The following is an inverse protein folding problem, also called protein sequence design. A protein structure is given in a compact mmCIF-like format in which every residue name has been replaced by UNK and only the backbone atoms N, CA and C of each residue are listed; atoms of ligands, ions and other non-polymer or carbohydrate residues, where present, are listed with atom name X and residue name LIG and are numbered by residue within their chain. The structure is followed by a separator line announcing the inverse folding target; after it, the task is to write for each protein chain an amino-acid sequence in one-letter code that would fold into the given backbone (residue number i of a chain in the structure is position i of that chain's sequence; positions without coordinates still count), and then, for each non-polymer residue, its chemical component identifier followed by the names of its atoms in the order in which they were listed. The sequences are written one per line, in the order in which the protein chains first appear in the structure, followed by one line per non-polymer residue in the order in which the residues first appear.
data_IF_026110540871
#
_entry.id   IF_026110540871
#
_cell.length_a   1.000
_cell.length_b   1.000
_cell.length_c   1.000
_cell.angle_alpha   90.00
_cell.angle_beta   90.00
_cell.angle_gamma   90.00
#
_symmetry.space_group_name_H-M   'P 1'
#
loop_
_entity.id
_entity.type
_entity.pdbx_description
1 polymer ?
#
# COMPACT_ATOMS: atom_id res chain seq x y z
N UNK A 1 -13.98 17.83 14.26
CA UNK A 1 -13.48 16.94 14.57
C UNK A 1 -13.74 16.25 12.89
N UNK A 2 -12.65 16.21 11.91
CA UNK A 2 -12.87 15.65 10.87
C UNK A 2 -12.13 14.22 10.14
N UNK A 3 -13.08 14.09 9.22
CA UNK A 3 -12.76 12.41 8.88
C UNK A 3 -12.00 12.40 7.44
N UNK A 4 -10.62 12.38 7.30
CA UNK A 4 -10.37 12.55 5.54
C UNK A 4 -10.51 11.16 5.29
N UNK A 5 -11.45 10.44 3.55
CA UNK A 5 -11.35 9.61 3.09
C UNK A 5 -10.24 9.21 1.69
N UNK A 6 -9.04 8.49 1.59
CA UNK A 6 -8.54 8.78 0.45
C UNK A 6 -8.77 7.34 -0.46
N UNK A 7 -8.80 7.48 -1.64
CA UNK A 7 -9.48 6.33 -2.37
C UNK A 7 -8.05 5.67 -2.96
N UNK A 8 -8.08 4.43 -4.02
CA UNK A 8 -7.10 4.29 -4.31
C UNK A 8 -5.70 5.23 -5.02
N UNK A 9 -6.72 5.80 -6.24
CA UNK A 9 -6.67 6.62 -7.00
C UNK A 9 -5.49 7.79 -6.03
N UNK A 10 -5.64 8.16 -5.09
CA UNK A 10 -5.31 8.93 -4.38
C UNK A 10 -3.93 8.71 -3.95
N UNK A 11 -3.62 7.35 -3.85
CA UNK A 11 -2.58 6.12 -2.95
C UNK A 11 -1.73 5.76 -4.01
N UNK A 12 -1.70 6.60 -5.24
CA UNK A 12 -1.43 5.19 -6.48
C UNK A 12 0.55 5.25 -6.47
N UNK A 13 1.06 6.35 -6.15
CA UNK A 13 2.07 6.31 -6.61
C UNK A 13 3.13 7.49 -5.68
N UNK A 14 4.02 7.92 -4.98
CA UNK A 14 4.86 8.22 -3.85
C UNK A 14 4.38 9.79 -3.78
N UNK A 15 4.00 10.51 -5.15
CA UNK A 15 3.70 12.07 -5.48
C UNK A 15 2.23 12.36 -4.98
N UNK A 16 1.38 11.36 -4.76
CA UNK A 16 0.04 11.57 -4.51
C UNK A 16 -0.12 10.60 -3.16
N UNK A 17 0.90 9.77 -2.60
CA UNK A 17 0.85 9.56 -0.85
C UNK A 17 1.45 10.87 0.02
N UNK A 18 2.36 11.19 -0.60
CA UNK A 18 3.24 12.40 0.16
C UNK A 18 2.16 14.10 0.20
N UNK A 19 0.93 14.24 -1.20
CA UNK A 19 0.06 15.01 -1.26
C UNK A 19 -1.12 14.26 -0.13
N UNK A 20 -1.40 12.91 0.08
CA UNK A 20 -2.40 13.02 1.08
C UNK A 20 -2.06 13.12 2.60
N UNK A 21 -0.95 12.56 3.15
CA UNK A 21 -0.43 12.81 4.30
C UNK A 21 0.02 14.30 4.50
N UNK A 22 0.32 15.13 3.63
CA UNK A 22 0.35 16.65 3.73
C UNK A 22 -1.60 17.24 4.19
N UNK A 23 -2.33 16.55 3.75
CA UNK A 23 -3.69 16.81 3.51
C UNK A 23 -4.65 16.71 5.22
N UNK A 24 -3.80 15.56 5.30
CA UNK A 24 -3.98 14.58 6.83
C UNK A 24 -3.52 16.02 8.02
N UNK A 25 -2.35 15.98 7.59
CA UNK A 25 -1.09 16.90 8.63
C UNK A 25 -1.70 18.64 8.62
N UNK A 26 -2.64 19.27 7.15
CA UNK A 26 -3.28 20.09 7.95
C UNK A 26 -4.59 20.20 8.17
N UNK A 27 -5.41 19.07 8.25
CA UNK A 27 -6.66 19.26 8.55
C UNK A 27 -6.19 18.93 10.34
N UNK A 28 -5.10 17.99 10.69
CA UNK A 28 -4.67 18.15 12.00
C UNK A 28 -4.70 19.16 12.77
N UNK A 29 -3.77 20.28 11.96
CA UNK A 29 -3.15 21.08 12.53
C UNK A 29 -5.09 22.52 12.80
N UNK A 30 -5.73 22.47 12.07
CA UNK A 30 -6.66 22.94 11.93
C UNK A 30 -7.90 22.42 13.25
N UNK A 31 -7.85 21.08 12.88
CA UNK A 31 -8.87 20.62 14.19
C UNK A 31 -8.46 19.14 14.52
N UNK A 32 -9.22 18.16 15.68
CA UNK A 32 -8.43 16.91 15.36
C UNK A 32 -9.47 16.36 14.23
N UNK A 33 -8.24 15.23 13.62
CA UNK A 33 -8.54 15.13 12.23
C UNK A 33 -8.44 13.52 12.50
N UNK A 34 -9.09 12.81 11.53
CA UNK A 34 -8.73 10.99 11.25
C UNK A 34 -8.30 10.76 9.59
N UNK A 35 -7.87 9.56 9.41
CA UNK A 35 -7.41 9.29 8.33
C UNK A 35 -7.87 8.33 7.57
N UNK A 36 -8.90 8.07 6.50
CA UNK A 36 -9.25 6.49 6.46
C UNK A 36 -8.69 6.22 4.56
N UNK A 37 -7.80 5.00 4.72
CA UNK A 37 -7.39 4.85 3.86
C UNK A 37 -7.62 3.80 3.29
N UNK A 38 -7.75 4.06 1.72
CA UNK A 38 -8.10 2.61 1.16
C UNK A 38 -6.77 1.74 0.43
N UNK A 39 -6.68 0.90 -0.18
CA UNK A 39 -5.28 0.12 -0.64
C UNK A 39 -4.43 0.95 -1.98
N UNK A 40 -3.71 1.14 -1.81
CA UNK A 40 -3.30 1.84 -3.27
C UNK A 40 -3.72 1.44 -4.25
N UNK A 41 -3.93 2.35 -5.29
CA UNK A 41 -4.31 1.90 -7.15
C UNK A 41 -4.33 0.39 -7.40
N UNK A 42 -5.09 -0.69 -8.01
CA UNK A 42 -4.97 -1.70 -8.14
C UNK A 42 -4.51 -3.16 -6.91
N UNK A 43 -3.68 -2.63 -6.01
CA UNK A 43 -3.64 -4.06 -4.66
C UNK A 43 -4.90 -4.78 -4.51
N UNK A 44 -5.91 -3.94 -4.37
CA UNK A 44 -7.11 -5.21 -4.34
C UNK A 44 -7.61 -6.05 -5.36
N UNK A 45 -7.12 -5.32 -6.21
CA UNK A 45 -7.58 -6.51 -7.96
C UNK A 45 -6.32 -7.37 -7.90
N UNK A 46 -5.13 -7.32 -7.25
CA UNK A 46 -4.43 -7.82 -7.78
C UNK A 46 -4.26 -9.19 -6.48
N UNK A 47 -5.45 -8.59 -5.13
CA UNK A 47 -5.01 -9.61 -3.80
C UNK A 47 -6.51 -10.73 -4.54
N UNK A 48 -7.30 -10.01 -5.29
CA UNK A 48 -8.83 -10.83 -6.13
C UNK A 48 -7.92 -11.89 -6.83
N UNK A 49 -7.12 -11.59 -7.75
CA UNK A 49 -6.50 -12.20 -8.31
C UNK A 49 -5.79 -13.58 -8.03
N UNK A 50 -4.90 -13.45 -7.13
CA UNK A 50 -4.63 -14.30 -6.40
C UNK A 50 -5.38 -15.30 -5.97
N UNK A 51 -6.35 -14.53 -5.15
CA UNK A 51 -7.24 -15.75 -4.36
C UNK A 51 -7.59 -16.60 -5.18
N UNK A 52 -8.28 -16.03 -6.36
CA UNK A 52 -9.07 -16.77 -7.63
C UNK A 52 -7.91 -18.20 -8.08
N UNK A 53 -7.03 -17.19 -8.68
CA UNK A 53 -5.55 -18.60 -8.94
C UNK A 53 -5.33 -19.64 -7.76
N UNK A 54 -5.19 -18.64 -6.88
CA UNK A 54 -4.72 -20.35 -5.68
C UNK A 54 -5.93 -21.01 -6.12
N UNK A 55 -6.86 -20.72 -5.33
CA UNK A 55 -7.86 -21.85 -5.68
C UNK A 55 -8.72 -22.35 -6.96
N UNK A 56 -7.55 -22.49 -7.49
CA UNK A 56 -7.86 -22.81 -9.23
C UNK A 56 -6.55 -23.40 -9.71
N UNK A 57 -4.99 -23.87 -8.65
CA UNK A 57 -4.19 -24.25 -8.30
C UNK A 57 -3.30 -23.63 -9.69
N UNK A 58 -3.43 -22.21 -9.72
CA UNK A 58 -2.58 -21.26 -11.22
C UNK A 58 -1.71 -20.64 -10.64
N UNK A 59 -0.62 -20.28 -11.51
CA UNK A 59 0.39 -19.19 -10.98
C UNK A 59 -0.20 -18.24 -10.72
N UNK A 60 0.42 -17.62 -9.06
CA UNK A 60 0.24 -16.29 -8.39
C UNK A 60 1.21 -15.57 -8.47
N UNK A 61 2.32 -15.60 -8.85
CA UNK A 61 3.79 -15.02 -9.21
C UNK A 61 3.80 -13.55 -9.28
N UNK A 62 2.65 -13.57 -11.04
CA UNK A 62 2.54 -12.21 -11.73
C UNK A 62 1.80 -11.02 -10.88
N UNK A 63 0.50 -11.86 -9.98
CA UNK A 63 0.01 -10.44 -9.46
C UNK A 63 0.40 -10.39 -8.33
N UNK A 64 1.66 -11.06 -7.67
CA UNK A 64 2.08 -11.05 -6.43
C UNK A 64 2.68 -10.13 -6.38
N UNK A 65 3.95 -10.16 -7.21
CA UNK A 65 5.41 -9.44 -7.55
C UNK A 65 4.56 -8.19 -8.29
N UNK A 66 3.39 -8.08 -9.23
CA UNK A 66 2.84 -6.98 -9.71
C UNK A 66 2.02 -5.96 -8.87
N UNK A 67 1.87 -6.60 -7.34
CA UNK A 67 1.49 -6.02 -6.29
C UNK A 67 2.85 -5.52 -5.09
N UNK A 68 3.81 -6.30 -4.79
CA UNK A 68 5.04 -6.28 -3.96
C UNK A 68 5.54 -4.75 -4.95
N UNK A 69 5.65 -4.78 -6.32
CA UNK A 69 6.05 -3.99 -6.96
C UNK A 69 5.72 -2.23 -6.51
N UNK A 70 4.20 -2.66 -6.38
CA UNK A 70 3.32 -0.63 -6.43
C UNK A 70 4.16 -0.39 -4.90
N UNK A 71 4.00 -1.45 -4.02
CA UNK A 71 4.78 -0.78 -2.70
C UNK A 71 5.63 -0.60 -2.63
N UNK A 72 6.99 -1.02 -3.16
CA UNK A 72 8.18 -0.52 -3.64
C UNK A 72 8.66 0.67 -3.82
N UNK A 73 7.71 0.89 -5.12
CA UNK A 73 8.17 1.80 -5.93
C UNK A 73 7.59 3.05 -5.13
N UNK A 74 6.05 2.87 -4.53
CA UNK A 74 5.57 4.14 -3.39
C UNK A 74 6.67 4.45 -2.44
N UNK A 75 7.71 3.73 -1.59
CA UNK A 75 8.38 3.70 -0.81
C UNK A 75 9.87 4.01 -0.69
N UNK A 76 10.26 3.46 -1.68
CA UNK A 76 11.64 4.22 -2.74
C UNK A 76 11.14 5.66 -3.14
N UNK A 77 10.61 6.31 -3.43
CA UNK A 77 10.15 7.43 -4.41
C UNK A 77 9.72 8.18 -2.91
N UNK A 78 9.24 8.01 -1.62
CA UNK A 78 8.78 8.53 -0.64
C UNK A 78 10.34 8.68 0.09
N UNK A 79 11.31 7.66 0.09
CA UNK A 79 12.10 8.28 1.02
C UNK A 79 13.28 8.86 -0.23
N UNK A 80 12.87 9.08 -1.38
CA UNK A 80 13.58 9.91 -2.39
C UNK A 80 13.19 11.28 -2.25
N UNK A 81 12.12 11.33 -2.00
CA UNK A 81 11.87 13.13 -1.70
C UNK A 81 11.62 13.17 -0.54
N UNK A 82 11.87 12.25 0.24
CA UNK A 82 12.43 12.83 1.86
C UNK A 82 13.08 11.90 2.61
N UNK A 83 15.20 12.08 2.58
CA UNK A 83 15.61 10.71 2.92
C UNK A 83 15.37 10.59 4.45
N UNK A 84 14.30 11.27 5.90
CA UNK A 84 14.57 10.99 6.73
C UNK A 84 12.97 9.65 7.07
N UNK A 85 12.64 9.81 6.01
CA UNK A 85 11.71 8.63 5.63
C UNK A 85 12.09 6.81 5.81
N UNK A 86 11.93 6.11 7.21
CA UNK A 86 12.27 5.09 7.34
C UNK A 86 11.83 3.88 6.02
N UNK A 87 12.90 3.89 5.36
CA UNK A 87 12.81 3.08 4.59
C UNK A 87 13.02 1.52 4.53
N UNK A 88 14.09 1.74 5.57
CA UNK A 88 14.21 0.11 5.66
C UNK A 88 13.29 -0.76 6.63
N UNK A 89 12.81 0.18 7.64
CA UNK A 89 11.81 -0.61 8.41
C UNK A 89 10.29 -0.68 7.68
N UNK A 90 10.05 0.54 6.74
CA UNK A 90 8.82 0.39 6.20
C UNK A 90 8.86 -1.14 5.15
N UNK A 91 10.18 -1.05 4.51
CA UNK A 91 10.11 -2.23 3.70
C UNK A 91 10.08 -3.60 4.53
N UNK A 92 10.82 -3.89 5.85
CA UNK A 92 10.45 -4.56 6.22
C UNK A 92 9.10 -5.02 7.19
N UNK A 93 8.14 -4.03 6.85
CA UNK A 93 7.08 -4.21 7.33
C UNK A 93 6.33 -4.69 6.02
N UNK A 94 6.03 -4.13 4.78
CA UNK A 94 5.71 -4.96 3.56
C UNK A 94 6.49 -6.22 3.32
N UNK A 95 7.36 -7.13 3.01
CA UNK A 95 8.35 -7.88 3.32
C UNK A 95 7.46 -8.90 4.08
N UNK A 96 7.41 -8.97 5.55
CA UNK A 96 6.48 -9.80 6.49
C UNK A 96 5.44 -9.78 6.18
N UNK A 97 4.40 -8.37 5.80
CA UNK A 97 2.98 -8.90 5.36
C UNK A 97 2.88 -9.53 3.81
N UNK A 98 3.51 -9.54 3.13
CA UNK A 98 4.02 -10.10 1.80
C UNK A 98 4.31 -11.87 1.97
N UNK A 99 5.34 -12.19 3.05
CA UNK A 99 5.16 -13.31 3.44
C UNK A 99 4.19 -13.90 4.02
N UNK A 100 3.23 -13.41 4.66
CA UNK A 100 2.18 -14.24 5.46
C UNK A 100 1.10 -14.10 4.13
N UNK A 101 1.03 -13.46 3.14
CA UNK A 101 0.19 -13.47 1.94
C UNK A 101 0.57 -15.03 1.42
N UNK A 102 1.86 -15.08 1.03
CA UNK A 102 2.09 -15.74 0.19
C UNK A 102 2.04 -17.50 0.79
N UNK A 103 2.51 -18.05 2.51
CA UNK A 103 1.78 -18.77 3.41
C UNK A 103 0.24 -18.94 3.07
N UNK A 104 -0.42 -17.59 3.16
CA UNK A 104 -2.01 -18.07 3.09
C UNK A 104 -2.60 -18.66 1.48
N UNK A 105 -1.97 -18.35 0.56
CA UNK A 105 -1.75 -18.84 -0.40
C UNK A 105 -1.50 -20.02 -0.91
N UNK A 106 -0.45 -20.64 -0.25
CA UNK A 106 -0.13 -21.99 -0.20
C UNK A 106 -1.08 -22.88 0.48
N UNK A 107 -2.20 -22.32 1.72
CA UNK A 107 -3.43 -23.00 2.17
C UNK A 107 -4.60 -23.34 1.71
N UNK A 108 -4.70 -22.50 0.56
CA UNK A 108 -5.47 -22.12 -0.23
C UNK A 108 -6.34 -23.30 -1.45
#
# INVERSE_FOLDING_TARGET
MRVLKFGGTSLANPERFSQAAKLIEQAHLEEQAAGVLSAPAKITNHLVALSEKASLNQPTDPHFNEALDIFYNIINGLHTQNNNFDLAGTKQIIDQEFQQIASLLEQI
#
